data_IF_293468879459
#
_entry.id   IF_293468879459
#
_cell.length_a   1.000
_cell.length_b   1.000
_cell.length_c   1.000
_cell.angle_alpha   90.00
_cell.angle_beta   90.00
_cell.angle_gamma   90.00
#
_symmetry.space_group_name_H-M   'P 1'
#
loop_
_entity.id
_entity.type
_entity.pdbx_description
1 polymer ?
#
# COMPACT_ATOMS: atom_id res chain seq x y z
N UNK A 1 -0.89 -26.10 18.08
CA UNK A 1 0.32 -25.42 17.55
C UNK A 1 0.39 -24.13 18.06
N UNK A 2 1.19 -23.48 18.37
CA UNK A 2 1.10 -21.82 19.44
C UNK A 2 1.01 -21.58 18.67
N UNK A 3 -0.34 -20.52 18.96
CA UNK A 3 -0.65 -19.16 17.65
C UNK A 3 0.69 -18.16 17.89
N UNK A 4 1.54 -18.17 16.72
CA UNK A 4 2.50 -17.17 16.55
C UNK A 4 2.05 -16.03 15.81
N UNK A 5 0.73 -15.49 15.81
CA UNK A 5 0.18 -14.43 14.81
C UNK A 5 0.04 -13.63 15.66
N UNK A 6 -0.33 -13.08 17.01
CA UNK A 6 -0.43 -12.46 18.17
C UNK A 6 1.14 -11.34 18.08
N UNK A 7 2.07 -12.31 17.73
CA UNK A 7 4.05 -11.70 17.88
C UNK A 7 3.82 -10.69 16.56
N UNK A 8 3.00 -11.49 15.57
CA UNK A 8 3.32 -10.94 13.73
C UNK A 8 2.61 -10.01 13.55
N UNK A 9 1.02 -9.82 14.20
CA UNK A 9 0.19 -8.76 13.65
C UNK A 9 0.96 -7.28 13.93
N UNK A 10 1.44 -7.24 15.28
CA UNK A 10 2.05 -5.44 15.83
C UNK A 10 2.74 -4.90 14.74
N UNK A 11 4.15 -5.85 13.96
CA UNK A 11 5.25 -5.34 13.12
C UNK A 11 4.64 -4.84 11.50
N UNK A 12 3.24 -5.85 11.53
CA UNK A 12 2.45 -5.84 9.85
C UNK A 12 1.64 -4.29 10.28
N UNK A 13 0.69 -4.52 11.38
CA UNK A 13 -0.13 -3.03 11.41
C UNK A 13 0.83 -1.70 11.41
N UNK A 14 2.04 -2.34 12.19
CA UNK A 14 2.90 -0.64 12.06
C UNK A 14 3.91 -0.37 10.98
N UNK A 15 3.99 -1.45 10.30
CA UNK A 15 4.57 -1.12 8.88
C UNK A 15 3.65 -0.47 7.91
N UNK A 16 2.44 -1.07 7.66
CA UNK A 16 1.19 -0.52 7.07
C UNK A 16 0.76 0.63 7.03
N UNK A 17 0.54 0.77 8.64
CA UNK A 17 0.63 2.67 9.01
C UNK A 17 1.63 3.56 8.78
N UNK A 18 3.06 3.33 8.44
CA UNK A 18 4.12 4.26 8.34
C UNK A 18 3.84 4.28 6.92
N UNK A 19 3.77 3.42 6.04
CA UNK A 19 4.17 3.24 4.40
C UNK A 19 2.61 4.15 4.00
N UNK A 20 1.77 3.80 4.52
CA UNK A 20 0.25 4.14 4.67
C UNK A 20 0.44 5.82 4.82
N UNK A 21 1.18 6.64 5.50
CA UNK A 21 1.08 7.77 6.06
C UNK A 21 2.23 8.66 4.66
N UNK A 22 3.04 7.66 4.60
CA UNK A 22 3.70 8.46 3.85
C UNK A 22 3.75 8.30 1.86
N UNK A 23 2.04 7.37 1.79
CA UNK A 23 1.73 7.36 0.73
C UNK A 23 0.84 8.33 0.40
N UNK A 24 -0.14 8.94 1.65
CA UNK A 24 -1.09 9.63 1.76
C UNK A 24 -0.05 10.82 1.72
N UNK A 25 0.59 11.29 1.97
CA UNK A 25 1.28 12.62 2.03
C UNK A 25 2.04 12.79 0.56
N UNK A 26 2.38 11.89 -0.04
CA UNK A 26 2.75 11.54 -1.47
C UNK A 26 1.76 11.74 -2.43
N UNK A 27 0.73 11.24 -1.77
CA UNK A 27 -0.52 11.66 -2.70
C UNK A 27 -1.00 13.30 -3.15
N UNK A 28 -1.38 13.77 -1.37
CA UNK A 28 -0.99 14.89 -1.31
C UNK A 28 -0.76 16.33 -2.30
N UNK A 29 0.70 15.74 -2.15
CA UNK A 29 1.80 16.63 -2.99
C UNK A 29 1.92 16.36 -4.81
N UNK A 30 1.49 15.32 -4.62
CA UNK A 30 1.33 14.65 -6.13
C UNK A 30 -0.19 15.56 -6.72
N UNK A 31 -1.28 15.47 -6.20
CA UNK A 31 -1.86 16.36 -6.72
C UNK A 31 -1.98 17.49 -6.89
N UNK A 32 -0.95 18.68 -5.76
CA UNK A 32 -0.68 20.07 -6.11
C UNK A 32 0.18 20.44 -6.78
N UNK A 33 1.11 19.55 -7.51
CA UNK A 33 2.22 19.63 -8.37
C UNK A 33 1.16 19.55 -9.33
N UNK A 34 1.53 21.27 -10.56
CA UNK A 34 1.41 20.92 -12.26
C UNK A 34 2.01 19.84 -12.23
N UNK A 35 1.71 18.58 -13.29
CA UNK A 35 2.84 17.83 -13.41
C UNK A 35 2.87 18.07 -14.86
N UNK A 36 4.30 17.83 -14.90
CA UNK A 36 5.23 18.14 -16.47
C UNK A 36 4.72 17.09 -17.15
N UNK A 37 4.13 15.78 -16.86
CA UNK A 37 3.99 14.53 -17.49
C UNK A 37 2.65 14.45 -17.94
N UNK A 38 2.19 14.00 -19.18
CA UNK A 38 1.09 13.80 -20.16
C UNK A 38 0.13 13.52 -18.88
N UNK A 39 -1.12 14.42 -18.90
CA UNK A 39 -2.31 14.21 -18.30
C UNK A 39 -2.70 12.60 -18.10
N UNK A 40 -2.78 12.04 -19.25
CA UNK A 40 -2.56 10.40 -19.45
C UNK A 40 -2.13 9.69 -18.47
N UNK A 41 -0.63 9.67 -18.01
CA UNK A 41 0.34 9.30 -17.53
C UNK A 41 -0.42 9.77 -15.85
N UNK A 42 -0.37 11.18 -15.50
CA UNK A 42 -0.92 11.24 -14.42
C UNK A 42 -2.01 10.87 -13.95
N UNK A 43 -2.80 10.84 -14.46
CA UNK A 43 -4.41 9.25 -13.96
C UNK A 43 -3.90 7.91 -13.82
N UNK A 44 -2.93 7.68 -14.66
CA UNK A 44 -2.70 6.20 -14.44
C UNK A 44 -1.91 6.00 -12.68
N UNK A 45 -0.36 6.97 -12.85
CA UNK A 45 0.13 7.37 -11.34
C UNK A 45 -0.95 7.21 -10.59
N UNK A 46 -1.85 8.20 -10.32
CA UNK A 46 -3.32 8.16 -9.48
C UNK A 46 -4.02 7.65 -9.29
N UNK A 47 -4.34 6.61 -10.13
CA UNK A 47 -4.87 5.30 -9.82
C UNK A 47 -4.40 3.97 -9.06
N UNK A 48 -2.93 4.17 -9.59
CA UNK A 48 -1.84 3.16 -8.98
C UNK A 48 -1.89 3.33 -7.52
N UNK A 49 -1.67 4.74 -7.02
CA UNK A 49 -1.68 4.93 -5.80
C UNK A 49 -2.81 4.92 -4.76
N UNK A 50 -4.44 5.25 -5.84
CA UNK A 50 -5.55 5.09 -4.69
C UNK A 50 -5.61 3.31 -4.72
N UNK A 51 -5.22 2.41 -5.56
CA UNK A 51 -5.18 1.43 -5.56
C UNK A 51 -4.26 0.70 -4.39
N UNK A 52 -3.12 0.78 -4.17
CA UNK A 52 -2.26 0.70 -3.09
C UNK A 52 -2.71 1.25 -1.72
N UNK A 53 -3.38 2.48 -1.69
CA UNK A 53 -3.86 3.17 -0.36
C UNK A 53 -5.15 2.28 0.29
N UNK A 54 -6.17 1.75 -0.98
CA UNK A 54 -7.37 0.72 -0.42
C UNK A 54 -6.68 -0.12 -0.04
N UNK A 55 -5.96 -0.85 -0.66
CA UNK A 55 -5.27 -2.19 -0.57
C UNK A 55 -4.81 -1.84 0.93
N UNK A 56 -4.04 -1.60 1.49
CA UNK A 56 -3.01 -0.97 2.51
C UNK A 56 -4.01 -0.65 3.61
N UNK A 57 -5.53 0.00 3.32
CA UNK A 57 -6.64 0.26 4.00
C UNK A 57 -7.56 -0.79 4.55
N UNK A 58 -7.40 -1.76 3.34
CA UNK A 58 -8.11 -3.16 3.51
C UNK A 58 -6.94 -4.25 4.49
N UNK A 59 -5.67 -4.25 3.94
CA UNK A 59 -4.70 -5.09 5.01
C UNK A 59 -4.55 -4.48 6.16
N UNK A 60 -4.93 -3.22 7.04
CA UNK A 60 -5.03 -2.90 8.11
C UNK A 60 -6.39 -3.28 9.05
N UNK A 61 -7.40 -3.12 8.53
CA UNK A 61 -8.87 -4.04 8.84
C UNK A 61 -8.73 -5.16 9.13
N UNK A 62 -8.04 -6.11 7.76
CA UNK A 62 -7.90 -7.37 7.88
C UNK A 62 -7.31 -8.05 8.95
N UNK A 63 -6.03 -7.46 9.75
CA UNK A 63 -5.06 -7.38 10.77
C UNK A 63 -5.46 -7.03 11.97
N UNK A 64 -6.56 -6.21 12.02
CA UNK A 64 -6.88 -5.48 13.07
C UNK A 64 -8.55 -6.22 13.07
N UNK A 65 -9.33 -6.75 12.48
CA UNK A 65 -10.10 -7.80 12.67
C UNK A 65 -9.41 -9.09 13.95
N UNK A 66 -10.51 -9.14 15.07
CA UNK A 66 -10.09 -10.32 15.93
C UNK A 66 -11.01 -11.34 15.31
N UNK A 67 -11.27 -11.66 14.32
CA UNK A 67 -12.58 -12.09 13.83
C UNK A 67 -11.58 -13.80 12.79
N UNK A 68 -11.08 -14.05 13.28
CA UNK A 68 -9.68 -14.80 12.25
C UNK A 68 -10.17 -16.46 12.42
N UNK A 69 -10.24 -17.19 11.37
CA UNK A 69 -10.58 -18.88 11.62
C UNK A 69 -9.30 -19.30 12.31
N UNK A 70 -8.69 -19.18 13.51
CA UNK A 70 -7.52 -19.93 14.19
C UNK A 70 -7.38 -21.13 13.82
N UNK A 71 -8.08 -22.06 13.08
CA UNK A 71 -7.58 -23.47 12.59
C UNK A 71 -6.75 -23.41 11.17
N UNK A 72 -7.12 -22.35 10.65
CA UNK A 72 -6.23 -21.85 9.26
C UNK A 72 -5.63 -20.18 9.10
N UNK A 73 -4.66 -19.90 10.45
CA UNK A 73 -4.53 -18.72 10.87
C UNK A 73 -3.26 -18.40 9.58
N UNK A 74 -2.09 -19.33 9.44
CA UNK A 74 -1.46 -19.43 8.90
C UNK A 74 -1.86 -18.52 7.19
N UNK A 75 -2.62 -19.56 6.78
CA UNK A 75 -3.14 -18.79 5.29
C UNK A 75 -3.96 -17.54 5.60
N UNK A 76 -4.38 -17.11 6.32
CA UNK A 76 -4.61 -16.21 6.28
C UNK A 76 -4.18 -15.20 6.50
N UNK A 77 -2.65 -15.17 7.70
CA UNK A 77 -1.70 -13.88 7.23
C UNK A 77 -1.01 -13.57 6.10
N UNK A 78 -0.96 -15.22 5.27
CA UNK A 78 0.00 -15.28 3.79
C UNK A 78 -0.96 -14.37 2.58
N UNK A 79 -1.95 -14.43 2.90
CA UNK A 79 -3.19 -14.13 2.06
C UNK A 79 -2.99 -12.49 2.37
N UNK A 80 -3.17 -12.22 3.95
CA UNK A 80 -2.78 -10.37 3.88
C UNK A 80 -1.64 -10.14 3.85
N UNK A 81 -0.34 -10.85 3.88
CA UNK A 81 1.12 -10.60 3.21
C UNK A 81 0.83 -10.15 1.73
N UNK A 82 0.40 -11.07 1.19
CA UNK A 82 0.25 -10.89 -0.42
C UNK A 82 -0.11 -9.62 -0.67
N UNK A 83 -1.71 -9.39 0.11
CA UNK A 83 -2.41 -8.21 -0.58
C UNK A 83 -1.48 -7.23 0.08
N UNK A 84 -0.97 -6.49 1.24
CA UNK A 84 -0.24 -6.09 1.92
C UNK A 84 0.83 -6.14 0.52
N UNK A 85 2.15 -6.79 0.27
CA UNK A 85 3.00 -6.42 -0.67
C UNK A 85 2.48 -6.09 -1.90
N UNK A 86 1.67 -6.85 -2.50
CA UNK A 86 0.79 -6.13 -3.93
C UNK A 86 0.17 -4.64 -3.89
N UNK A 87 0.11 -4.56 -2.54
CA UNK A 87 -0.65 -2.91 -2.14
C UNK A 87 0.36 -1.55 -2.43
N UNK A 88 1.91 -2.47 -1.88
CA UNK A 88 3.17 -1.37 -1.58
C UNK A 88 3.76 -1.19 -3.00
N UNK A 89 3.44 -2.39 -3.76
CA UNK A 89 4.11 -2.94 -5.21
C UNK A 89 3.60 -2.20 -5.91
N UNK A 90 2.35 -1.98 -6.10
CA UNK A 90 1.45 -1.02 -7.00
C UNK A 90 1.56 0.39 -6.61
N UNK A 91 1.86 0.74 -5.16
CA UNK A 91 2.18 2.06 -5.07
C UNK A 91 3.09 2.51 -5.44
N UNK A 92 4.37 1.58 -5.28
CA UNK A 92 5.72 2.25 -5.82
C UNK A 92 6.01 2.96 -7.05
N UNK A 93 5.44 1.36 -8.22
CA UNK A 93 5.30 1.80 -9.41
C UNK A 93 4.84 2.75 -9.54
N UNK A 94 3.90 3.51 -9.22
CA UNK A 94 3.05 4.88 -9.49
C UNK A 94 4.01 6.20 -8.96
N UNK A 95 4.48 5.68 -7.82
CA UNK A 95 5.64 7.09 -7.07
C UNK A 95 6.86 6.48 -8.22
N UNK A 96 7.52 5.78 -8.74
CA UNK A 96 8.45 5.43 -9.26
C UNK A 96 8.39 6.05 -10.95
N UNK A 97 6.93 6.12 -11.57
CA UNK A 97 6.50 6.90 -12.26
C UNK A 97 6.50 8.41 -13.05
N UNK A 98 6.10 8.74 -11.44
CA UNK A 98 5.89 9.99 -11.21
C UNK A 98 7.84 10.63 -11.38
N UNK A 99 8.26 10.02 -10.79
CA UNK A 99 9.94 10.51 -10.51
C UNK A 99 10.86 10.23 -12.16
N UNK A 100 10.57 9.43 -12.80
CA UNK A 100 10.99 8.94 -13.69
C UNK A 100 10.13 10.02 -14.91
N UNK A 101 8.87 10.30 -14.70
CA UNK A 101 8.67 11.39 -15.49
C UNK A 101 9.00 12.81 -15.73
N UNK A 102 9.19 13.19 -14.01
CA UNK A 102 10.23 14.30 -13.98
C UNK A 102 11.27 14.23 -14.24
N UNK A 103 12.14 13.04 -14.18
CA UNK A 103 13.84 13.56 -14.37
C UNK A 103 13.68 13.07 -16.24
N UNK A 104 12.99 13.06 -16.79
CA UNK A 104 12.74 13.40 -18.23
C UNK A 104 12.19 14.14 -19.04
N UNK A 105 11.61 15.22 -17.99
CA UNK A 105 10.98 16.50 -18.90
C UNK A 105 11.84 17.52 -18.15
N UNK A 106 12.80 17.16 -17.31
CA UNK A 106 14.10 18.08 -17.30
C UNK A 106 15.18 17.62 -18.81
#
# INVERSE_FOLDING_TARGET
MEDKIPSFRQPMVTATGIILGFLLNFSSTFVKTESETSETMSYFIGLCILLGILSLIYTLYRMLSLDYPKDNSEQYYRKTLALFIFGVSVSFVGVLMDMFGHFMSE
#
